data_IF_220712884543
#
_entry.id   IF_220712884543
#
_cell.length_a   1.000
_cell.length_b   1.000
_cell.length_c   1.000
_cell.angle_alpha   90.00
_cell.angle_beta   90.00
_cell.angle_gamma   90.00
#
_symmetry.space_group_name_H-M   'P 1'
#
loop_
_entity.id
_entity.type
_entity.pdbx_description
1 polymer ?
#
# COMPACT_ATOMS: atom_id res chain seq x y z
N UNK A 1 15.98 46.35 -28.32
CA UNK A 1 16.33 45.61 -27.19
C UNK A 1 15.47 45.17 -26.08
N UNK A 2 14.82 43.69 -26.58
CA UNK A 2 13.88 43.32 -26.02
C UNK A 2 13.97 42.15 -25.68
N UNK A 3 14.55 41.04 -26.51
CA UNK A 3 14.59 39.91 -26.28
C UNK A 3 15.79 39.65 -25.46
N UNK A 4 17.04 40.00 -24.96
CA UNK A 4 17.66 40.05 -23.51
C UNK A 4 16.91 40.16 -22.66
N UNK A 5 16.27 40.44 -22.45
CA UNK A 5 15.42 40.82 -21.11
C UNK A 5 14.35 38.86 -20.55
N UNK A 6 14.46 38.47 -21.64
CA UNK A 6 13.54 36.87 -21.06
C UNK A 6 14.31 35.75 -20.92
N UNK A 7 15.55 35.88 -21.39
CA UNK A 7 16.39 34.55 -20.75
C UNK A 7 17.31 34.88 -19.79
N UNK A 8 17.08 35.70 -18.85
CA UNK A 8 17.63 36.04 -17.43
C UNK A 8 16.37 36.06 -16.20
N UNK A 9 15.26 35.22 -16.75
CA UNK A 9 13.96 35.27 -16.05
C UNK A 9 13.26 33.39 -15.66
N UNK A 10 14.50 32.85 -16.56
CA UNK A 10 13.87 31.56 -16.78
C UNK A 10 15.21 30.72 -15.70
N UNK A 11 16.26 31.40 -15.40
CA UNK A 11 17.46 30.75 -14.47
C UNK A 11 17.10 31.05 -12.89
N UNK A 12 16.06 31.61 -12.38
CA UNK A 12 15.98 31.99 -11.27
C UNK A 12 14.57 30.84 -10.80
N UNK A 13 13.93 29.72 -11.31
CA UNK A 13 13.40 29.07 -11.06
C UNK A 13 14.39 27.70 -10.25
N UNK A 14 14.92 28.00 -8.99
CA UNK A 14 14.88 27.10 -7.57
C UNK A 14 15.92 25.78 -8.29
N UNK A 15 17.02 25.66 -8.10
CA UNK A 15 17.67 24.96 -7.06
C UNK A 15 17.81 24.88 -5.47
N UNK A 16 16.00 24.52 -5.67
CA UNK A 16 16.08 24.25 -4.01
C UNK A 16 16.91 22.99 -3.85
N UNK A 17 18.02 23.05 -3.05
CA UNK A 17 19.03 22.35 -2.48
C UNK A 17 18.10 21.39 -1.40
N UNK A 18 17.71 20.28 -1.63
CA UNK A 18 17.58 19.19 -0.57
C UNK A 18 18.12 19.10 0.46
N UNK A 19 18.29 19.37 1.57
CA UNK A 19 18.98 19.34 2.55
C UNK A 19 19.13 17.88 3.00
N UNK A 20 19.72 17.01 2.72
CA UNK A 20 20.17 15.43 3.08
C UNK A 20 20.57 15.93 4.95
N UNK A 21 19.73 14.98 4.99
CA UNK A 21 19.64 14.87 6.91
C UNK A 21 20.15 13.48 7.17
N UNK A 22 21.31 12.85 7.74
CA UNK A 22 21.75 11.69 8.45
C UNK A 22 21.69 11.77 9.95
N UNK A 23 20.79 10.73 10.40
CA UNK A 23 21.47 10.43 11.47
C UNK A 23 22.11 9.68 12.66
N UNK A 24 22.24 9.88 13.73
CA UNK A 24 24.05 9.30 14.57
C UNK A 24 23.04 8.94 15.73
N UNK A 25 23.14 7.50 15.93
CA UNK A 25 22.67 6.84 16.92
C UNK A 25 23.83 6.53 17.97
N UNK A 26 23.79 7.28 18.94
CA UNK A 26 24.50 6.97 20.23
C UNK A 26 23.78 6.60 21.27
N UNK A 27 24.37 4.99 21.41
CA UNK A 27 23.78 3.81 22.71
C UNK A 27 24.01 4.30 23.90
N UNK A 28 23.17 4.49 24.77
CA UNK A 28 23.37 4.62 26.89
C UNK A 28 24.86 3.73 27.03
N UNK A 29 25.46 4.26 27.78
CA UNK A 29 26.73 4.42 27.69
C UNK A 29 26.62 3.17 29.28
N UNK A 30 25.34 3.45 29.97
CA UNK A 30 25.47 2.33 31.32
C UNK A 30 24.93 0.91 31.16
N UNK A 31 25.23 0.05 31.60
CA UNK A 31 24.73 -1.38 31.63
C UNK A 31 23.41 -1.75 30.93
N UNK A 32 23.10 -0.63 32.36
CA UNK A 32 20.81 -0.94 32.25
C UNK A 32 20.59 -0.17 31.59
N UNK A 33 21.27 0.60 30.51
CA UNK A 33 20.49 1.67 28.94
C UNK A 33 20.72 0.19 27.96
N UNK A 34 22.22 -0.21 28.18
CA UNK A 34 22.65 -0.82 26.84
C UNK A 34 21.17 -2.25 26.96
N UNK A 35 21.24 -2.99 27.78
CA UNK A 35 20.24 -4.28 27.91
C UNK A 35 18.74 -3.51 27.48
N UNK A 36 18.11 -2.50 28.12
CA UNK A 36 17.20 -1.70 27.60
C UNK A 36 16.78 -1.65 26.33
N UNK A 37 18.05 -1.11 24.97
CA UNK A 37 17.90 -0.95 23.79
C UNK A 37 18.14 -2.30 23.44
N UNK A 38 18.64 -3.29 23.98
CA UNK A 38 18.72 -4.68 23.18
C UNK A 38 17.04 -5.33 22.92
N UNK A 39 16.44 -5.07 24.61
CA UNK A 39 14.95 -5.11 24.31
C UNK A 39 14.16 -4.60 23.52
N UNK A 40 14.51 -3.36 22.80
CA UNK A 40 13.75 -2.62 21.89
C UNK A 40 14.65 -3.01 20.41
N UNK A 41 15.49 -3.58 20.50
CA UNK A 41 16.17 -4.10 18.87
C UNK A 41 15.22 -5.80 18.98
N UNK A 42 14.69 -5.96 19.91
CA UNK A 42 14.10 -7.59 20.07
C UNK A 42 12.30 -7.50 19.29
N UNK A 43 11.80 -6.14 20.25
CA UNK A 43 10.55 -5.52 19.83
C UNK A 43 10.24 -5.33 18.46
N UNK A 44 11.59 -4.40 18.15
CA UNK A 44 11.72 -4.20 16.41
C UNK A 44 11.35 -5.09 15.40
N UNK A 45 12.15 -5.91 15.86
CA UNK A 45 12.30 -7.41 14.41
C UNK A 45 10.84 -8.14 14.93
N UNK A 46 10.43 -8.28 16.10
CA UNK A 46 8.91 -8.62 16.15
C UNK A 46 7.97 -7.72 15.51
N UNK A 47 7.94 -6.89 15.45
CA UNK A 47 6.92 -5.93 14.79
C UNK A 47 7.45 -5.90 13.21
N UNK A 48 8.90 -6.36 12.81
CA UNK A 48 9.10 -6.81 11.63
C UNK A 48 8.27 -7.78 10.90
N UNK A 49 8.77 -8.68 12.12
CA UNK A 49 8.37 -9.93 11.41
C UNK A 49 7.04 -10.50 11.50
N UNK A 50 5.99 -9.72 12.61
CA UNK A 50 4.34 -8.89 12.21
C UNK A 50 4.01 -8.58 10.95
N UNK A 51 4.66 -7.58 10.48
CA UNK A 51 3.92 -7.05 9.20
C UNK A 51 4.76 -7.96 8.26
N UNK A 52 5.76 -8.62 8.21
CA UNK A 52 6.16 -9.67 6.80
C UNK A 52 4.84 -10.96 6.90
N UNK A 53 4.27 -11.02 7.82
CA UNK A 53 3.17 -12.21 7.48
C UNK A 53 2.28 -11.63 7.85
N UNK A 54 1.75 -10.88 8.01
CA UNK A 54 0.76 -9.93 7.54
C UNK A 54 0.58 -9.97 6.08
N UNK A 55 1.88 -9.22 5.67
CA UNK A 55 1.82 -9.22 3.81
C UNK A 55 2.03 -10.90 2.95
N UNK A 56 2.62 -11.61 3.51
CA UNK A 56 2.23 -13.08 3.01
C UNK A 56 0.68 -13.15 2.90
N UNK A 57 0.38 -13.40 4.51
CA UNK A 57 -1.06 -13.42 4.44
C UNK A 57 -2.25 -12.39 3.19
N UNK A 58 -1.57 -11.31 3.14
CA UNK A 58 -2.66 -10.59 2.37
C UNK A 58 -2.25 -11.12 0.89
N UNK A 59 -1.10 -11.56 0.21
CA UNK A 59 -1.24 -11.98 -0.68
C UNK A 59 -1.54 -13.22 -1.16
N UNK A 60 -1.36 -14.37 0.21
CA UNK A 60 -1.98 -15.55 -0.13
C UNK A 60 -3.65 -15.54 -0.43
N UNK A 61 -4.56 -14.80 0.46
CA UNK A 61 -5.95 -14.18 0.15
C UNK A 61 -6.14 -13.43 -0.86
N UNK A 62 -5.36 -12.86 -1.59
CA UNK A 62 -5.53 -11.96 -2.53
C UNK A 62 -5.55 -12.96 -4.22
N UNK A 63 -4.44 -14.24 -3.93
CA UNK A 63 -4.40 -14.97 -5.11
C UNK A 63 -5.53 -15.89 -5.00
N UNK A 64 -6.11 -16.13 -3.69
CA UNK A 64 -6.76 -17.43 -3.60
C UNK A 64 -8.53 -16.77 -4.20
N UNK A 65 -8.44 -15.62 -3.43
CA UNK A 65 -9.49 -14.70 -4.31
C UNK A 65 -9.44 -14.68 -6.23
N UNK A 66 -8.29 -14.70 -6.46
CA UNK A 66 -8.10 -14.62 -7.82
C UNK A 66 -8.35 -16.05 -8.38
N UNK A 67 -8.29 -17.27 -8.03
CA UNK A 67 -8.38 -18.40 -8.26
C UNK A 67 -9.93 -18.43 -8.38
N UNK A 68 -10.33 -18.33 -7.29
CA UNK A 68 -12.20 -18.14 -7.03
C UNK A 68 -12.65 -17.27 -8.47
N UNK A 69 -12.16 -15.98 -8.79
CA UNK A 69 -12.78 -15.16 -9.58
C UNK A 69 -12.09 -16.17 -11.17
N UNK A 70 -11.18 -16.83 -11.30
CA UNK A 70 -11.31 -17.27 -13.14
C UNK A 70 -11.83 -18.71 -12.69
N UNK A 71 -12.38 -19.31 -11.57
CA UNK A 71 -13.19 -20.48 -11.77
C UNK A 71 -14.45 -20.49 -12.10
N UNK A 72 -15.03 -18.61 -11.27
CA UNK A 72 -16.65 -18.53 -12.00
C UNK A 72 -16.23 -17.85 -13.17
N UNK A 73 -15.40 -17.20 -13.89
CA UNK A 73 -15.56 -16.90 -15.22
C UNK A 73 -15.40 -18.33 -16.36
N UNK A 74 -14.36 -19.59 -15.65
CA UNK A 74 -14.70 -20.49 -16.72
C UNK A 74 -16.27 -21.00 -16.47
N UNK A 75 -16.78 -21.04 -15.39
CA UNK A 75 -18.17 -21.53 -15.35
C UNK A 75 -18.92 -20.58 -16.10
N UNK A 76 -18.88 -19.36 -15.93
CA UNK A 76 -19.87 -18.43 -16.42
C UNK A 76 -18.92 -17.60 -17.66
N UNK A 77 -18.60 -18.18 -18.93
CA UNK A 77 -17.76 -17.55 -19.60
C UNK A 77 -18.34 -15.84 -20.47
N UNK A 78 -19.49 -15.51 -19.98
CA UNK A 78 -20.60 -14.43 -20.39
C UNK A 78 -20.51 -13.75 -19.06
N UNK A 79 -19.51 -12.78 -19.45
CA UNK A 79 -18.80 -11.81 -18.48
C UNK A 79 -19.88 -10.92 -17.99
N UNK A 80 -20.39 -10.80 -18.38
CA UNK A 80 -21.94 -10.30 -18.14
C UNK A 80 -23.08 -11.12 -17.78
N UNK A 81 -23.82 -11.20 -16.63
CA UNK A 81 -25.03 -11.90 -16.67
C UNK A 81 -26.13 -11.56 -17.98
N UNK A 82 -26.34 -10.40 -18.88
CA UNK A 82 -26.33 -10.02 -19.60
C UNK A 82 -26.19 -11.05 -21.09
N UNK A 83 -24.90 -11.20 -20.95
CA UNK A 83 -24.26 -11.58 -22.36
C UNK A 83 -24.53 -12.94 -22.46
N UNK A 84 -24.97 -13.84 -21.57
CA UNK A 84 -25.33 -14.95 -21.15
C UNK A 84 -26.60 -15.62 -22.25
N UNK A 85 -27.70 -14.41 -22.72
CA UNK A 85 -28.74 -15.03 -22.67
C UNK A 85 -28.60 -14.12 -24.57
N UNK A 86 -28.52 -15.23 -25.30
CA UNK A 86 -28.18 -15.13 -26.79
C UNK A 86 -29.58 -15.28 -27.62
N UNK A 87 -30.95 -15.21 -26.71
CA UNK A 87 -32.09 -15.47 -27.44
C UNK A 87 -33.47 -15.29 -26.82
N UNK A 88 -32.90 -14.97 -25.52
CA UNK A 88 -34.37 -14.90 -24.65
C UNK A 88 -34.61 -13.90 -23.47
N UNK A 89 -35.80 -13.58 -23.34
CA UNK A 89 -36.34 -12.47 -22.17
C UNK A 89 -36.58 -13.67 -21.07
N UNK A 90 -35.84 -12.91 -20.06
CA UNK A 90 -35.52 -13.84 -18.59
C UNK A 90 -36.14 -12.74 -17.37
N UNK A 91 -36.40 -13.73 -16.63
CA UNK A 91 -37.30 -12.76 -15.30
C UNK A 91 -35.89 -12.80 -14.23
N UNK A 92 -35.86 -11.38 -13.88
CA UNK A 92 -34.76 -11.11 -12.93
C UNK A 92 -35.73 -10.04 -11.96
N UNK A 93 -35.68 -10.30 -10.30
CA UNK A 93 -36.58 -10.17 -9.49
C UNK A 93 -38.48 -10.07 -10.09
N UNK A 94 -38.56 -10.63 -10.65
CA UNK A 94 -39.92 -11.23 -10.97
C UNK A 94 -40.48 -10.30 -12.38
N UNK A 95 -39.28 -9.79 -13.14
CA UNK A 95 -39.23 -8.48 -14.01
C UNK A 95 -38.81 -9.12 -15.42
N UNK A 96 -39.08 -9.70 -16.14
CA UNK A 96 -38.89 -10.45 -17.69
C UNK A 96 -38.20 -9.17 -18.54
N UNK A 97 -36.98 -9.25 -18.44
CA UNK A 97 -36.17 -8.43 -19.03
C UNK A 97 -35.61 -9.01 -20.23
N UNK A 98 -35.03 -8.27 -21.51
CA UNK A 98 -34.34 -8.55 -22.55
C UNK A 98 -32.79 -8.22 -22.43
N UNK A 99 -32.08 -8.88 -23.04
CA UNK A 99 -30.77 -8.50 -23.15
C UNK A 99 -30.31 -7.17 -22.88
N UNK A 100 -31.13 -6.37 -24.17
CA UNK A 100 -30.65 -4.83 -24.14
C UNK A 100 -31.32 -4.19 -23.02
N UNK A 101 -32.28 -4.36 -22.59
CA UNK A 101 -32.89 -3.90 -21.16
C UNK A 101 -31.45 -4.18 -19.71
N UNK A 102 -31.12 -5.58 -19.76
CA UNK A 102 -30.08 -6.14 -18.80
C UNK A 102 -29.08 -5.19 -19.01
N UNK A 103 -29.05 -4.78 -20.22
CA UNK A 103 -27.49 -3.97 -20.13
C UNK A 103 -27.93 -3.05 -20.07
N UNK A 104 -28.83 -2.40 -19.95
CA UNK A 104 -29.35 -0.75 -20.08
C UNK A 104 -28.99 -0.43 -18.03
N UNK A 105 -29.86 -1.35 -17.69
CA UNK A 105 -30.02 -1.58 -15.83
C UNK A 105 -28.58 -1.65 -15.27
N UNK A 106 -27.01 -1.87 -15.87
CA UNK A 106 -25.97 -1.98 -15.39
C UNK A 106 -25.60 -3.53 -14.48
N UNK A 107 -26.73 -4.48 -14.89
CA UNK A 107 -26.24 -5.76 -14.35
C UNK A 107 -24.79 -5.99 -14.08
N UNK A 108 -24.34 -6.15 -12.90
CA UNK A 108 -23.02 -6.52 -12.48
C UNK A 108 -23.08 -8.23 -12.79
N UNK A 109 -21.31 -8.10 -13.35
CA UNK A 109 -21.03 -9.69 -13.80
C UNK A 109 -21.77 -10.38 -12.17
N UNK A 110 -21.63 -11.64 -12.60
CA UNK A 110 -21.93 -12.38 -10.99
C UNK A 110 -20.50 -12.78 -10.39
N UNK A 111 -19.44 -12.99 -11.07
CA UNK A 111 -17.57 -13.19 -11.20
C UNK A 111 -17.61 -11.66 -10.70
N UNK A 112 -17.15 -10.89 -9.17
CA UNK A 112 -16.45 -9.86 -8.62
C UNK A 112 -14.67 -10.26 -8.98
N UNK A 113 -14.11 -9.03 -9.34
CA UNK A 113 -12.69 -8.92 -9.44
C UNK A 113 -12.20 -8.67 -8.02
N UNK A 114 -11.39 -9.56 -7.53
CA UNK A 114 -10.80 -8.86 -6.48
C UNK A 114 -9.64 -7.83 -6.28
N UNK A 115 -9.65 -6.68 -5.82
CA UNK A 115 -9.02 -5.90 -5.44
C UNK A 115 -7.34 -6.24 -4.61
N UNK A 116 -6.38 -5.64 -4.88
CA UNK A 116 -5.22 -5.98 -4.38
C UNK A 116 -4.82 -5.20 -3.47
N UNK A 117 -5.70 -5.15 -2.65
CA UNK A 117 -5.58 -4.53 -0.86
C UNK A 117 -4.66 -4.59 0.10
N UNK A 118 -3.37 -4.81 -0.56
CA UNK A 118 -2.24 -5.13 0.71
C UNK A 118 -1.39 -3.32 1.17
N UNK A 119 -2.19 -2.65 1.12
CA UNK A 119 -1.91 -1.43 1.71
C UNK A 119 -0.97 -1.30 2.64
N UNK A 120 0.31 -1.05 2.58
CA UNK A 120 1.01 -0.22 4.10
C UNK A 120 1.21 -1.92 5.06
N UNK A 121 1.09 -2.76 4.29
CA UNK A 121 1.60 -4.12 4.91
C UNK A 121 2.96 -4.84 4.97
N UNK A 122 3.84 -4.25 4.20
CA UNK A 122 5.09 -4.18 4.73
C UNK A 122 5.89 -2.75 4.94
N UNK A 123 4.93 -1.71 5.33
CA UNK A 123 5.31 -0.61 6.01
C UNK A 123 6.21 -0.41 7.23
N UNK A 124 7.45 -0.75 8.02
CA UNK A 124 7.97 -0.59 8.73
C UNK A 124 8.06 0.45 9.34
N UNK A 125 7.90 1.87 9.00
CA UNK A 125 7.72 3.12 9.04
C UNK A 125 7.23 3.26 11.24
N UNK A 126 6.17 2.31 11.17
CA UNK A 126 5.79 2.29 12.49
C UNK A 126 6.70 1.42 13.62
N UNK A 127 7.34 0.26 12.92
CA UNK A 127 8.22 -0.04 13.57
C UNK A 127 9.93 0.69 14.06
N UNK A 128 9.60 1.16 13.07
CA UNK A 128 11.12 2.32 13.24
C UNK A 128 10.92 3.42 14.14
N UNK A 129 9.83 3.89 14.29
CA UNK A 129 8.97 5.38 15.15
C UNK A 129 9.00 4.50 16.26
N UNK A 130 8.34 3.31 16.97
CA UNK A 130 8.27 2.83 17.96
C UNK A 130 9.51 2.38 18.54
N UNK A 131 10.79 1.93 17.50
CA UNK A 131 12.69 1.59 17.90
C UNK A 131 12.83 2.94 18.06
N UNK A 132 12.79 3.84 17.73
CA UNK A 132 13.02 5.22 17.90
C UNK A 132 13.05 5.95 19.06
N UNK A 133 11.71 5.64 19.54
CA UNK A 133 10.63 5.96 21.27
C UNK A 133 11.41 5.09 22.02
N UNK A 134 11.36 4.21 22.02
CA UNK A 134 12.47 2.96 23.14
C UNK A 134 13.68 3.40 23.10
N UNK A 135 14.41 3.65 22.09
CA UNK A 135 16.06 4.20 22.33
C UNK A 135 16.05 5.37 23.20
N UNK A 136 15.20 6.11 22.58
CA UNK A 136 15.69 7.60 23.12
C UNK A 136 15.18 7.72 25.06
N UNK A 137 14.29 6.52 25.35
CA UNK A 137 13.84 6.37 26.73
C UNK A 137 14.55 5.13 27.37
N UNK A 138 15.52 4.73 26.39
CA UNK A 138 16.79 3.80 27.40
C UNK A 138 17.81 4.90 27.49
N UNK A 139 17.79 5.88 27.26
CA UNK A 139 18.53 6.88 27.38
C UNK A 139 19.66 7.14 25.91
N UNK A 140 19.41 6.70 25.41
CA UNK A 140 20.04 6.73 24.02
C UNK A 140 20.06 8.17 23.10
N UNK A 141 20.82 8.95 22.40
CA UNK A 141 21.11 9.74 21.96
C UNK A 141 20.56 9.64 20.67
N UNK A 142 19.95 10.51 19.28
CA UNK A 142 19.82 10.71 18.00
C UNK A 142 20.01 11.98 17.65
N UNK A 143 21.47 12.14 17.31
CA UNK A 143 22.14 13.61 16.53
C UNK A 143 21.26 13.34 15.56
N UNK A 144 20.95 14.62 14.48
CA UNK A 144 20.42 14.74 13.08
C UNK A 144 21.37 16.06 12.83
N UNK A 145 22.14 15.68 11.69
CA UNK A 145 22.98 16.66 11.44
C UNK A 145 23.11 16.25 9.76
N UNK A 146 23.10 17.50 9.07
CA UNK A 146 22.94 17.86 7.83
C UNK A 146 24.25 17.28 6.72
N UNK A 147 23.97 16.99 5.73
CA UNK A 147 24.98 15.69 4.81
C UNK A 147 25.63 17.47 3.64
N UNK A 148 26.66 18.13 4.24
CA UNK A 148 26.57 19.04 3.00
C UNK A 148 27.53 18.28 1.33
#
# INVERSE_FOLDING_TARGET
>A
MKFRLFLILLSVFGLSACATYKENWIPPTTPNGSMCVAQCNQSKQSCQFSKQQLQQRCESDYNRAMADYQSCKARNPQTSYCSSYRSKTEVINGQSVTRQECTATRYESPCKEPVKSCGNAGNDSQCESNYRSCFVSCGGVIDRYEVK
#
